data_IF_318465057870
#
_entry.id   IF_318465057870
#
_cell.length_a   1.000
_cell.length_b   1.000
_cell.length_c   1.000
_cell.angle_alpha   90.00
_cell.angle_beta   90.00
_cell.angle_gamma   90.00
#
_symmetry.space_group_name_H-M   'P 1'
#
loop_
_entity.id
_entity.type
_entity.pdbx_description
1 polymer ?
#
# COMPACT_ATOMS: atom_id res chain seq x y z
N UNK A 1 16.36 22.17 -47.08
CA UNK A 1 16.18 20.62 -46.53
C UNK A 1 15.82 21.53 -44.89
N UNK A 2 14.58 20.39 -44.54
CA UNK A 2 13.10 20.60 -43.60
C UNK A 2 13.88 20.44 -42.55
N UNK A 3 14.22 20.81 -41.33
CA UNK A 3 14.64 20.33 -39.63
C UNK A 3 13.61 19.61 -39.60
N UNK A 4 13.67 18.27 -39.45
CA UNK A 4 12.71 17.20 -38.49
C UNK A 4 13.15 17.39 -36.85
N UNK A 5 11.44 17.76 -36.22
CA UNK A 5 11.64 18.22 -35.40
C UNK A 5 11.32 16.73 -34.52
N UNK A 6 12.49 16.67 -33.26
CA UNK A 6 11.93 15.24 -32.73
C UNK A 6 11.38 16.09 -31.37
N UNK A 7 10.14 15.80 -31.60
CA UNK A 7 8.91 16.35 -30.83
C UNK A 7 8.53 14.65 -30.19
N UNK A 8 8.21 14.67 -29.13
CA UNK A 8 7.98 13.16 -28.07
C UNK A 8 7.89 11.99 -28.21
N UNK A 9 9.30 11.51 -27.89
CA UNK A 9 9.50 10.32 -27.64
C UNK A 9 9.08 10.34 -25.45
N UNK A 10 7.64 10.03 -25.86
CA UNK A 10 7.20 9.66 -24.45
C UNK A 10 7.57 8.14 -24.23
N UNK A 11 8.27 8.07 -23.01
CA UNK A 11 8.54 6.26 -23.14
C UNK A 11 7.55 5.68 -22.81
N UNK A 12 7.29 4.52 -23.02
CA UNK A 12 5.88 3.87 -23.83
C UNK A 12 5.47 3.25 -22.08
N UNK A 13 4.11 4.54 -21.68
CA UNK A 13 3.50 3.83 -20.20
C UNK A 13 2.95 2.65 -20.55
N UNK A 14 2.30 2.55 -21.55
CA UNK A 14 1.68 0.56 -21.43
C UNK A 14 2.62 -0.18 -21.90
N UNK A 15 4.25 -0.61 -21.14
CA UNK A 15 4.66 -1.55 -21.08
C UNK A 15 4.97 -1.95 -19.35
N UNK A 16 4.83 -1.16 -18.33
CA UNK A 16 4.70 -1.49 -17.45
C UNK A 16 3.44 -1.65 -16.76
N UNK A 17 2.11 -1.17 -17.10
CA UNK A 17 0.62 -1.92 -17.28
C UNK A 17 1.02 -3.26 -17.63
N UNK A 18 1.09 -3.33 -18.91
CA UNK A 18 1.15 -5.15 -19.42
C UNK A 18 1.55 -5.74 -19.14
N UNK A 19 3.07 -5.58 -18.49
CA UNK A 19 3.89 -6.36 -17.40
C UNK A 19 3.35 -6.67 -15.85
N UNK A 20 2.80 -5.55 -15.81
CA UNK A 20 1.52 -5.83 -14.42
C UNK A 20 1.00 -6.85 -14.83
N UNK A 21 0.39 -6.79 -15.43
CA UNK A 21 -1.17 -7.60 -15.67
C UNK A 21 -0.30 -9.50 -16.15
N UNK A 22 0.75 -9.01 -17.09
CA UNK A 22 1.19 -10.54 -17.12
C UNK A 22 2.01 -11.09 -15.80
N UNK A 23 2.42 -10.29 -14.64
CA UNK A 23 2.85 -10.91 -13.37
C UNK A 23 1.30 -11.43 -13.10
N UNK A 24 0.48 -10.79 -12.79
CA UNK A 24 -0.77 -10.93 -11.79
C UNK A 24 -1.23 -12.29 -12.56
N UNK A 25 -1.25 -12.38 -13.93
CA UNK A 25 -1.79 -13.60 -14.14
C UNK A 25 -0.68 -14.83 -14.07
N UNK A 26 0.30 -14.82 -14.48
CA UNK A 26 1.33 -15.73 -14.86
C UNK A 26 1.58 -16.21 -13.53
N UNK A 27 2.12 -15.22 -12.57
CA UNK A 27 2.66 -15.86 -10.85
C UNK A 27 2.03 -15.31 -9.88
N UNK A 28 1.33 -14.45 -9.77
CA UNK A 28 0.48 -13.95 -8.66
C UNK A 28 -0.44 -14.62 -8.62
N UNK A 29 -1.42 -14.77 -9.53
CA UNK A 29 -2.59 -15.29 -9.38
C UNK A 29 -2.83 -16.84 -9.28
N UNK A 30 -2.11 -18.15 -10.17
CA UNK A 30 -1.60 -18.88 -9.97
C UNK A 30 -1.44 -19.64 -8.03
N UNK A 31 -0.63 -18.79 -7.62
CA UNK A 31 0.21 -18.92 -6.41
C UNK A 31 -0.56 -18.39 -5.29
N UNK A 32 -1.99 -17.56 -5.41
CA UNK A 32 -2.31 -16.86 -4.87
C UNK A 32 -3.00 -17.58 -3.10
N UNK A 33 -3.04 -18.76 -3.77
CA UNK A 33 -4.06 -19.65 -2.71
C UNK A 33 -2.84 -20.37 -1.84
N UNK A 34 -1.61 -20.44 -1.90
CA UNK A 34 -0.73 -20.89 -1.45
C UNK A 34 0.02 -19.92 -0.76
N UNK A 35 0.08 -18.62 -1.57
CA UNK A 35 0.13 -17.20 -0.59
C UNK A 35 -0.78 -16.82 0.58
N UNK A 36 -2.24 -16.66 0.21
CA UNK A 36 -3.09 -16.94 1.68
C UNK A 36 -2.73 -18.05 2.34
N UNK A 37 -2.58 -19.42 2.05
CA UNK A 37 -2.52 -20.40 3.20
C UNK A 37 -1.23 -20.13 3.86
N UNK A 38 -0.23 -19.27 3.52
CA UNK A 38 1.23 -18.93 4.26
C UNK A 38 1.05 -18.18 5.14
N UNK A 39 2.28 -18.09 6.16
CA UNK A 39 1.77 -17.12 7.40
C UNK A 39 3.29 -15.73 6.98
N UNK A 40 4.16 -15.96 5.65
CA UNK A 40 4.62 -14.58 5.22
C UNK A 40 4.12 -14.55 3.30
N UNK A 41 4.64 -13.62 3.10
CA UNK A 41 4.84 -13.88 1.33
C UNK A 41 5.69 -14.42 0.91
N UNK A 42 5.96 -15.37 0.28
CA UNK A 42 6.90 -15.75 -0.88
C UNK A 42 8.04 -14.81 -1.15
N UNK A 43 8.94 -14.79 -0.95
CA UNK A 43 9.88 -14.03 -1.07
C UNK A 43 10.31 -13.66 -2.41
N UNK A 44 10.42 -14.68 -3.68
CA UNK A 44 10.48 -14.51 -4.75
C UNK A 44 9.41 -13.64 -5.65
N UNK A 45 8.00 -13.39 -5.09
CA UNK A 45 6.91 -12.39 -5.67
C UNK A 45 8.26 -11.19 -5.71
N UNK A 46 8.49 -10.70 -3.98
CA UNK A 46 8.93 -9.24 -3.84
C UNK A 46 9.86 -9.25 -4.92
N UNK A 47 10.87 -9.97 -5.18
CA UNK A 47 12.07 -10.52 -5.48
C UNK A 47 11.92 -9.77 -7.50
N UNK A 48 10.77 -10.51 -8.14
CA UNK A 48 10.43 -10.63 -9.46
C UNK A 48 9.52 -8.70 -9.41
N UNK A 49 9.01 -8.52 -8.47
CA UNK A 49 9.11 -6.88 -8.55
C UNK A 49 10.01 -6.24 -8.61
N UNK A 50 10.91 -6.49 -7.63
CA UNK A 50 12.02 -5.74 -7.79
C UNK A 50 12.87 -5.98 -9.08
N UNK A 51 12.84 -6.83 -9.43
CA UNK A 51 13.80 -7.13 -11.15
C UNK A 51 13.33 -6.39 -12.21
N UNK A 52 12.03 -6.27 -12.00
CA UNK A 52 11.18 -5.77 -13.11
C UNK A 52 10.43 -4.36 -12.83
N UNK A 53 11.48 -3.78 -11.69
CA UNK A 53 11.38 -2.26 -11.58
C UNK A 53 10.34 -1.66 -11.05
N UNK A 54 9.49 -2.33 -10.41
CA UNK A 54 8.22 -1.90 -10.04
C UNK A 54 8.32 -1.14 -8.31
N UNK A 55 9.54 -1.29 -7.56
CA UNK A 55 9.89 -0.66 -6.42
C UNK A 55 10.37 1.05 -6.83
N UNK A 56 10.84 1.53 -8.02
CA UNK A 56 11.24 2.43 -8.37
C UNK A 56 9.85 3.30 -8.93
N UNK A 57 8.62 2.91 -9.52
CA UNK A 57 7.38 3.59 -9.91
C UNK A 57 6.97 4.66 -9.88
N UNK A 58 6.92 5.15 -8.49
CA UNK A 58 6.88 6.49 -7.59
C UNK A 58 8.42 7.68 -7.34
N UNK A 59 9.41 6.36 -7.41
CA UNK A 59 10.79 6.99 -7.52
C UNK A 59 10.95 8.62 -8.28
N UNK A 60 12.01 9.47 -8.31
CA UNK A 60 12.55 10.18 -9.13
C UNK A 60 13.62 9.45 -10.27
N UNK A 61 13.47 9.70 -11.40
CA UNK A 61 14.26 9.34 -12.58
C UNK A 61 15.85 9.31 -12.49
N UNK A 62 16.54 10.04 -11.50
CA UNK A 62 17.57 10.89 -10.99
C UNK A 62 18.34 9.58 -10.27
N UNK A 63 17.30 9.11 -10.11
CA UNK A 63 17.79 7.66 -8.62
C UNK A 63 16.96 6.64 -8.87
N UNK A 64 16.98 6.48 -10.64
CA UNK A 64 16.42 5.08 -11.50
C UNK A 64 15.17 5.01 -10.90
N UNK A 65 14.63 5.86 -10.75
CA UNK A 65 12.94 5.64 -10.37
C UNK A 65 11.86 5.76 -11.45
N UNK A 66 10.92 5.71 -12.09
CA UNK A 66 9.95 5.74 -13.34
C UNK A 66 8.87 7.13 -12.86
N UNK A 67 8.87 7.82 -12.16
CA UNK A 67 8.13 8.56 -11.72
C UNK A 67 7.09 8.47 -12.51
N UNK A 68 5.80 7.40 -12.54
CA UNK A 68 4.86 7.64 -13.08
C UNK A 68 3.62 8.18 -12.57
N UNK A 69 3.02 8.85 -13.57
CA UNK A 69 2.03 9.63 -13.19
C UNK A 69 0.46 8.91 -12.46
N UNK A 70 -0.06 9.59 -11.29
CA UNK A 70 -1.06 8.76 -10.58
C UNK A 70 -1.86 8.16 -11.25
N UNK A 71 -2.48 8.09 -12.56
CA UNK A 71 -3.01 6.95 -13.43
C UNK A 71 -2.42 5.87 -13.47
N UNK A 72 -1.60 5.93 -14.21
CA UNK A 72 -0.81 4.78 -14.84
C UNK A 72 -0.28 3.75 -13.34
N UNK A 73 -0.10 4.65 -12.40
CA UNK A 73 0.39 4.27 -10.83
C UNK A 73 -0.82 3.51 -10.31
N UNK A 74 -2.07 3.97 -10.55
CA UNK A 74 -3.42 3.26 -10.13
C UNK A 74 -3.44 1.68 -10.55
N UNK A 75 -3.22 2.37 -12.18
CA UNK A 75 -3.54 1.08 -12.91
C UNK A 75 -2.50 -0.46 -12.70
N UNK A 76 -1.22 -0.19 -11.99
CA UNK A 76 -0.29 -0.89 -11.65
C UNK A 76 -0.43 -0.98 -10.76
N UNK A 77 -1.27 -0.83 -9.38
CA UNK A 77 -1.63 -1.49 -8.36
C UNK A 77 -3.09 -2.13 -8.64
N UNK A 78 -4.08 -1.78 -9.31
CA UNK A 78 -5.32 -2.46 -9.67
C UNK A 78 -5.08 -3.83 -10.15
N UNK A 79 -3.85 -4.05 -11.30
CA UNK A 79 -3.04 -5.15 -11.62
C UNK A 79 -2.78 -5.84 -11.15
N UNK A 80 -1.37 -5.49 -10.20
CA UNK A 80 -0.96 -6.45 -9.75
C UNK A 80 -1.98 -7.03 -8.31
N UNK A 81 -2.88 -6.16 -7.63
CA UNK A 81 -4.01 -6.58 -6.64
C UNK A 81 -4.99 -7.86 -7.33
N UNK A 82 -5.29 -7.65 -8.85
CA UNK A 82 -6.07 -8.88 -9.45
C UNK A 82 -5.13 -9.88 -9.58
N UNK A 83 -4.38 -10.20 -9.46
CA UNK A 83 -3.15 -11.34 -8.94
C UNK A 83 -3.00 -11.69 -7.56
N UNK A 84 -2.59 -11.08 -6.24
CA UNK A 84 -2.74 -11.61 -5.47
C UNK A 84 -3.00 -9.91 -4.56
N UNK A 85 -3.62 -10.07 -3.74
CA UNK A 85 -4.38 -8.83 -3.22
C UNK A 85 -2.74 -9.14 -2.17
N UNK A 86 -2.76 -9.87 -1.09
CA UNK A 86 -1.72 -9.32 -0.50
C UNK A 86 -0.14 -9.13 -1.01
N UNK A 87 0.15 -9.68 -1.72
CA UNK A 87 1.67 -9.16 -2.60
C UNK A 87 1.29 -7.61 -3.09
N UNK A 88 0.16 -7.31 -3.62
CA UNK A 88 0.64 -6.19 -3.99
C UNK A 88 0.85 -4.52 -2.63
N UNK A 89 -0.65 -5.70 -1.67
CA UNK A 89 -0.42 -4.69 -0.68
C UNK A 89 0.64 -4.15 -0.18
N UNK A 90 1.70 -5.74 0.30
CA UNK A 90 3.09 -5.16 0.94
C UNK A 90 3.52 -4.52 0.26
N UNK A 91 4.24 -4.35 -1.06
CA UNK A 91 4.68 -3.59 -1.91
C UNK A 91 4.46 -2.58 -2.04
N UNK A 92 2.91 -2.31 -2.24
CA UNK A 92 2.35 -0.84 -2.07
C UNK A 92 2.78 -0.18 -1.13
N UNK A 93 3.32 -0.55 0.08
CA UNK A 93 3.37 0.19 1.54
C UNK A 93 4.80 0.96 1.43
N UNK A 94 6.03 0.18 0.20
CA UNK A 94 7.09 0.59 -0.12
C UNK A 94 6.96 2.28 -0.86
N UNK A 95 6.01 2.87 -1.53
CA UNK A 95 5.78 3.87 -1.99
C UNK A 95 6.31 4.85 -1.36
N UNK A 96 5.53 4.84 0.00
CA UNK A 96 5.42 6.44 0.63
C UNK A 96 7.03 6.21 1.40
N UNK A 97 7.63 5.19 1.88
CA UNK A 97 9.29 5.63 2.22
C UNK A 97 10.14 6.41 0.76
N UNK A 98 9.88 5.97 -0.23
CA UNK A 98 10.52 6.30 -1.27
C UNK A 98 10.18 7.90 -1.71
N UNK A 99 9.19 8.49 -1.63
CA UNK A 99 8.73 9.38 -1.56
C UNK A 99 8.72 10.73 -0.68
N UNK A 100 8.59 9.75 1.05
CA UNK A 100 9.68 10.36 1.58
C UNK A 100 11.04 10.58 1.80
N UNK A 101 11.92 10.08 1.48
CA UNK A 101 13.30 9.82 1.30
C UNK A 101 13.38 11.07 -0.01
N UNK A 102 13.13 10.83 -0.85
CA UNK A 102 13.24 11.64 -2.01
C UNK A 102 12.76 12.84 -2.00
N UNK A 103 12.31 13.16 -1.08
CA UNK A 103 11.35 14.90 -0.41
C UNK A 103 12.29 15.25 0.63
N UNK A 104 13.33 14.21 1.60
CA UNK A 104 13.76 14.80 2.84
C UNK A 104 15.60 16.07 2.14
N UNK A 105 15.16 16.50 3.48
CA UNK A 105 16.38 17.88 3.32
C UNK A 105 17.38 17.17 4.26
N UNK A 106 17.48 15.72 4.93
CA UNK A 106 18.36 15.44 5.67
C UNK A 106 19.24 15.50 4.70
N UNK A 107 20.39 15.68 5.44
CA UNK A 107 21.90 15.68 4.51
C UNK A 107 22.56 14.17 3.89
N UNK A 108 22.69 13.83 2.97
CA UNK A 108 23.09 12.29 2.86
C UNK A 108 21.68 11.55 2.73
N UNK A 109 20.72 11.69 3.26
CA UNK A 109 19.72 10.73 3.02
C UNK A 109 18.73 10.44 1.66
N UNK A 110 19.34 10.74 0.52
CA UNK A 110 18.50 10.45 -0.68
C UNK A 110 20.00 9.77 -1.28
N UNK A 111 21.44 10.31 -0.89
CA UNK A 111 22.25 9.63 -1.59
C UNK A 111 22.60 8.38 -0.81
N UNK A 112 22.21 8.18 0.11
CA UNK A 112 22.32 6.39 1.04
C UNK A 112 21.44 5.88 0.81
N UNK A 113 19.84 6.32 0.40
CA UNK A 113 18.88 5.42 0.59
C UNK A 113 17.94 5.50 -0.86
N UNK A 114 18.02 6.29 -1.78
CA UNK A 114 17.28 6.21 -2.18
C UNK A 114 17.15 5.62 -3.78
N UNK A 115 18.26 5.63 -3.90
CA UNK A 115 18.74 4.40 -5.55
C UNK A 115 18.54 3.57 -5.29
N UNK A 116 18.89 2.70 -3.47
CA UNK A 116 18.46 1.17 -3.08
C UNK A 116 17.02 0.88 -2.84
N UNK A 117 16.11 1.84 -2.72
CA UNK A 117 14.84 1.87 -2.04
C UNK A 117 14.53 1.42 -3.84
N UNK A 118 14.47 2.84 -4.77
CA UNK A 118 13.43 2.41 -6.51
C UNK A 118 14.16 1.54 -6.90
N UNK A 119 15.51 0.67 -6.61
CA UNK A 119 15.87 -0.83 -7.18
C UNK A 119 15.39 -1.87 -6.68
N UNK A 120 14.20 -1.70 -5.25
CA UNK A 120 14.39 -2.60 -4.29
C UNK A 120 15.18 -3.70 -3.60
N UNK A 121 16.17 -3.39 -3.75
CA UNK A 121 17.17 -3.81 -3.08
C UNK A 121 17.45 -3.85 -1.53
N UNK A 122 16.52 -2.91 -0.84
CA UNK A 122 16.03 -1.91 0.22
C UNK A 122 14.63 -1.83 0.54
N UNK A 123 13.94 -3.10 0.54
CA UNK A 123 12.30 -2.63 1.13
C UNK A 123 12.19 -2.17 2.51
N UNK A 124 11.10 -1.38 2.33
CA UNK A 124 10.69 -0.58 2.66
C UNK A 124 8.97 -0.68 3.24
N UNK A 125 8.92 -0.66 4.71
CA UNK A 125 7.00 -0.69 5.22
C UNK A 125 6.93 0.76 5.58
N UNK A 126 5.66 0.86 6.05
CA UNK A 126 5.36 2.34 6.87
C UNK A 126 4.78 1.84 8.18
N UNK A 127 4.55 2.75 9.17
CA UNK A 127 3.88 2.79 10.44
C UNK A 127 3.93 4.10 10.77
N UNK A 128 2.74 4.50 10.37
CA UNK A 128 2.31 6.02 10.11
C UNK A 128 1.37 6.12 11.53
N UNK A 129 1.47 5.97 12.94
CA UNK A 129 1.01 5.99 13.93
C UNK A 129 1.21 7.26 14.41
N UNK A 130 2.01 8.21 14.32
CA UNK A 130 2.27 9.84 14.55
C UNK A 130 1.07 10.68 13.56
N UNK A 131 0.65 9.94 12.25
CA UNK A 131 -0.42 10.44 11.45
C UNK A 131 -1.91 10.30 12.03
N UNK A 132 -1.90 9.56 13.31
CA UNK A 132 -3.61 9.57 13.71
C UNK A 132 -3.98 10.88 14.02
N UNK A 133 -5.29 10.79 14.14
CA UNK A 133 -6.10 12.10 14.71
C UNK A 133 -5.95 11.58 16.53
N UNK A 134 -6.12 12.37 17.86
CA UNK A 134 -6.73 12.37 18.21
C UNK A 134 -4.74 11.74 19.50
N UNK A 135 -4.82 11.52 20.51
CA UNK A 135 -4.06 11.05 21.40
C UNK A 135 -3.24 10.52 20.85
N UNK A 136 -1.74 10.97 21.15
CA UNK A 136 -0.97 10.68 20.42
C UNK A 136 0.12 8.76 21.14
N UNK A 137 -0.15 7.43 19.97
CA UNK A 137 -0.14 6.13 20.72
C UNK A 137 1.15 6.28 20.45
N UNK A 138 2.54 7.05 19.66
CA UNK A 138 3.67 6.89 19.26
C UNK A 138 4.23 8.22 19.39
N UNK A 139 4.96 8.44 20.39
CA UNK A 139 5.92 9.74 20.86
C UNK A 139 7.09 9.44 20.28
N UNK A 140 7.66 10.88 20.02
CA UNK A 140 9.14 11.45 19.95
C UNK A 140 9.47 12.36 20.76
N UNK A 141 11.04 12.36 21.11
CA UNK A 141 11.48 13.46 22.10
C UNK A 141 12.71 13.39 21.30
N UNK A 142 13.28 14.75 20.78
CA UNK A 142 14.73 15.38 20.63
C UNK A 142 15.60 15.06 21.26
N UNK A 143 16.94 14.44 20.84
CA UNK A 143 17.95 14.05 21.42
C UNK A 143 18.84 15.65 21.35
N UNK A 144 20.06 15.47 22.31
CA UNK A 144 21.03 16.18 22.49
C UNK A 144 22.38 16.34 20.62
N UNK A 145 22.03 15.36 20.34
CA UNK A 145 22.47 14.91 18.66
C UNK A 145 21.45 15.14 17.61
N UNK A 146 20.46 15.74 17.78
CA UNK A 146 19.19 15.90 16.51
C UNK A 146 18.92 14.77 16.60
N UNK A 147 19.15 13.60 17.43
CA UNK A 147 17.93 12.63 16.52
C UNK A 147 16.77 12.43 17.59
N UNK A 148 16.30 10.89 18.01
CA UNK A 148 14.89 11.19 18.62
C UNK A 148 15.02 9.99 19.25
N UNK A 149 14.31 10.35 20.09
CA UNK A 149 13.57 8.71 20.91
C UNK A 149 12.31 8.19 20.88
N UNK A 150 11.97 7.13 20.42
CA UNK A 150 10.63 6.79 19.95
C UNK A 150 9.76 5.97 21.37
N UNK A 151 9.15 6.20 22.22
CA UNK A 151 8.26 5.51 22.79
C UNK A 151 6.38 5.32 22.69
N UNK A 152 6.02 4.21 22.44
CA UNK A 152 4.82 3.56 21.85
C UNK A 152 4.68 2.66 21.06
N UNK A 153 3.51 2.76 20.35
CA UNK A 153 3.18 1.84 19.82
C UNK A 153 2.82 1.78 18.25
N UNK A 154 2.85 1.20 17.22
CA UNK A 154 2.45 1.53 15.99
C UNK A 154 1.69 -0.03 15.41
N UNK A 155 0.19 0.16 16.01
CA UNK A 155 -0.36 -1.08 15.18
C UNK A 155 -0.21 -1.06 13.77
N UNK A 156 -0.56 -2.32 13.19
CA UNK A 156 -0.62 -2.24 11.49
C UNK A 156 0.16 -2.13 10.54
N UNK A 157 1.42 -1.88 11.20
CA UNK A 157 2.55 -2.64 10.24
C UNK A 157 2.98 -3.77 9.44
N UNK A 158 2.45 -3.63 8.03
CA UNK A 158 2.76 -4.84 7.45
C UNK A 158 4.39 -4.69 6.56
N UNK A 159 4.58 -6.34 5.82
CA UNK A 159 5.97 -6.77 5.62
C UNK A 159 6.49 -6.85 6.50
N UNK A 160 6.62 -7.12 7.51
CA UNK A 160 7.70 -7.78 8.64
C UNK A 160 8.35 -9.01 8.24
N UNK A 161 9.49 -9.34 7.94
CA UNK A 161 9.94 -10.63 7.45
C UNK A 161 10.22 -10.84 6.35
N UNK A 162 10.05 -9.26 5.26
CA UNK A 162 10.20 -9.03 4.27
C UNK A 162 10.43 -7.90 3.83
N UNK A 163 11.10 -6.66 4.71
CA UNK A 163 11.43 -5.35 4.46
C UNK A 163 12.39 -5.21 5.23
N UNK A 164 13.14 -4.58 5.39
CA UNK A 164 14.87 -4.01 5.46
C UNK A 164 14.74 -3.38 6.02
N UNK A 165 13.28 -1.64 5.78
CA UNK A 165 13.87 -0.64 6.96
C UNK A 165 11.76 -0.29 6.83
N UNK A 166 11.90 0.28 8.11
CA UNK A 166 10.50 1.50 8.18
C UNK A 166 10.29 3.00 8.05
N UNK A 167 9.65 3.57 7.59
CA UNK A 167 9.43 4.47 7.56
C UNK A 167 8.23 4.73 9.08
N UNK A 168 8.58 5.35 9.98
CA UNK A 168 8.00 5.83 10.91
C UNK A 168 7.29 7.03 11.27
N UNK A 169 6.34 7.16 11.84
CA UNK A 169 6.12 8.49 12.09
C UNK A 169 5.80 8.45 13.57
N UNK A 170 6.04 9.31 14.39
CA UNK A 170 5.31 9.43 15.74
C UNK A 170 5.29 11.25 16.18
N UNK A 171 4.37 11.39 16.82
CA UNK A 171 4.11 12.90 17.15
C UNK A 171 5.23 13.00 18.42
N UNK A 172 5.31 14.63 17.79
CA UNK A 172 6.80 15.35 18.36
C UNK A 172 6.10 16.69 18.86
N UNK A 173 5.30 16.97 20.21
CA UNK A 173 4.91 18.16 20.57
C UNK A 173 3.59 18.14 19.57
N UNK A 174 3.53 19.42 18.49
CA UNK A 174 2.33 19.38 17.52
C UNK A 174 2.78 19.31 16.50
N UNK A 175 4.23 18.82 16.22
CA UNK A 175 4.33 17.86 14.95
C UNK A 175 4.70 16.68 14.88
N UNK A 176 4.56 16.35 13.28
CA UNK A 176 5.29 14.43 13.39
C UNK A 176 6.36 14.74 13.01
N UNK A 177 7.25 13.88 13.66
CA UNK A 177 8.49 13.10 13.00
C UNK A 177 8.54 12.07 12.00
N UNK A 178 8.96 12.05 10.78
CA UNK A 178 9.27 10.79 10.31
C UNK A 178 10.42 10.28 10.04
N UNK A 179 11.04 8.93 10.68
CA UNK A 179 12.28 8.27 10.86
C UNK A 179 12.14 7.17 10.08
N UNK A 180 13.59 6.50 9.57
CA UNK A 180 13.57 5.43 8.89
C UNK A 180 14.22 4.20 10.45
N UNK A 181 13.62 3.12 10.64
CA UNK A 181 13.86 2.31 11.80
C UNK A 181 14.16 1.32 11.04
N UNK A 182 15.28 0.46 11.25
CA UNK A 182 15.42 -1.07 11.01
C UNK A 182 14.25 -1.95 11.49
N UNK A 183 14.10 -2.65 10.24
CA UNK A 183 13.19 -3.82 10.05
C UNK A 183 13.05 -5.01 10.99
N UNK A 184 13.68 -5.03 12.04
CA UNK A 184 14.38 -6.51 13.03
C UNK A 184 14.11 -6.12 14.62
N UNK A 185 13.89 -7.10 15.15
CA UNK A 185 13.63 -6.90 16.80
C UNK A 185 14.75 -6.41 17.48
N UNK A 186 14.82 -5.64 18.58
CA UNK A 186 15.81 -5.43 19.40
C UNK A 186 15.44 -5.18 20.57
N UNK A 187 16.42 -5.22 21.75
CA UNK A 187 15.86 -5.06 23.06
C UNK A 187 14.69 -3.80 23.31
N UNK A 188 14.93 -2.31 22.28
CA UNK A 188 13.99 -1.40 22.33
C UNK A 188 13.29 -1.56 21.48
N UNK A 189 12.83 -2.28 20.53
CA UNK A 189 12.00 -2.62 19.55
C UNK A 189 11.50 -4.21 19.44
N UNK A 190 10.15 -4.31 19.66
CA UNK A 190 9.33 -5.65 19.73
C UNK A 190 8.45 -5.42 18.58
N UNK A 191 8.23 -6.56 17.85
CA UNK A 191 6.98 -6.74 16.93
C UNK A 191 5.88 -7.89 17.12
N UNK A 192 4.88 -8.06 17.22
CA UNK A 192 3.91 -8.86 18.05
C UNK A 192 3.00 -9.40 16.69
N UNK A 193 2.84 -10.41 16.38
CA UNK A 193 2.35 -10.60 15.16
C UNK A 193 0.97 -10.70 15.40
N UNK A 194 0.45 -9.98 14.27
CA UNK A 194 -1.20 -10.36 14.14
C UNK A 194 -1.42 -11.41 12.95
N UNK A 195 -2.58 -12.34 13.74
CA UNK A 195 -2.89 -13.54 12.57
C UNK A 195 -4.35 -12.65 12.31
N UNK A 196 -4.08 -12.69 10.73
CA UNK A 196 -5.27 -12.20 10.02
C UNK A 196 -6.14 -13.07 9.38
N UNK A 197 -7.44 -12.83 9.16
CA UNK A 197 -8.58 -13.89 8.53
C UNK A 197 -8.16 -13.55 6.72
N UNK A 198 -7.86 -12.19 6.25
CA UNK A 198 -7.60 -11.85 4.91
C UNK A 198 -6.19 -11.31 5.04
N UNK A 199 -5.22 -11.42 3.88
CA UNK A 199 -3.99 -11.01 4.00
C UNK A 199 -3.21 -11.06 4.88
N UNK A 200 -3.15 -12.48 5.48
CA UNK A 200 -2.01 -13.13 6.54
C UNK A 200 -0.71 -12.74 6.30
N UNK A 201 -0.64 -13.50 4.88
CA UNK A 201 0.89 -13.51 4.59
C UNK A 201 1.19 -12.43 4.47
N UNK A 202 0.64 -11.02 4.89
CA UNK A 202 1.32 -9.29 4.80
C UNK A 202 2.40 -9.48 5.92
N UNK A 203 2.46 -10.15 7.06
CA UNK A 203 3.66 -10.38 7.73
C UNK A 203 2.70 -8.95 8.76
N UNK A 204 1.87 -8.81 9.01
CA UNK A 204 1.06 -7.61 9.51
C UNK A 204 1.79 -7.89 11.07
N UNK A 205 2.00 -6.58 11.82
CA UNK A 205 2.78 -6.53 13.12
C UNK A 205 2.27 -5.73 14.20
N UNK A 206 1.89 -5.87 15.48
CA UNK A 206 2.04 -4.21 16.09
C UNK A 206 3.36 -3.96 16.71
N UNK A 207 4.21 -3.17 16.15
CA UNK A 207 5.58 -2.66 17.10
C UNK A 207 5.49 -2.11 18.44
N UNK A 208 6.72 -2.16 19.22
CA UNK A 208 6.51 -1.77 20.23
C UNK A 208 7.69 -1.23 20.32
N UNK A 209 7.83 0.12 20.73
CA UNK A 209 9.04 0.80 21.10
C UNK A 209 9.06 1.01 22.48
N UNK A 210 10.32 1.07 23.20
CA UNK A 210 10.72 1.01 24.24
C UNK A 210 12.21 1.99 24.46
N UNK A 211 11.77 3.23 24.98
CA UNK A 211 12.74 3.90 24.49
C UNK A 211 14.13 4.07 23.49
N UNK A 212 13.25 3.35 21.86
CA UNK A 212 13.93 3.46 20.91
C UNK A 212 14.76 4.49 20.46
N UNK A 213 15.94 4.53 20.31
CA UNK A 213 17.01 5.94 20.03
C UNK A 213 17.14 5.82 18.67
N UNK A 214 16.93 6.83 17.87
CA UNK A 214 17.26 7.23 16.00
C UNK A 214 18.38 8.14 16.09
N UNK A 215 19.08 8.07 15.89
CA UNK A 215 19.98 8.84 15.00
C UNK A 215 19.50 9.97 14.15
N UNK A 216 20.16 10.82 13.86
CA UNK A 216 20.17 12.18 13.07
C UNK A 216 19.90 11.88 11.76
N UNK A 217 20.84 11.11 10.92
CA UNK A 217 21.03 11.09 9.94
C UNK A 217 19.91 9.84 9.33
N UNK A 218 19.19 9.36 10.00
CA UNK A 218 17.99 8.65 9.89
C UNK A 218 16.57 9.01 10.13
N UNK A 219 16.39 10.45 10.63
CA UNK A 219 15.42 11.57 10.47
C UNK A 219 14.71 12.48 9.07
N UNK A 220 14.05 11.74 8.88
CA UNK A 220 13.62 12.18 7.33
C UNK A 220 12.87 13.31 7.18
N UNK A 221 12.58 13.38 8.26
CA UNK A 221 11.93 14.58 8.31
C UNK A 221 10.55 15.32 9.72
N UNK A 222 10.38 17.00 9.49
CA UNK A 222 9.59 17.03 10.83
C UNK A 222 8.81 17.93 10.16
N UNK A 223 7.29 17.65 10.47
CA UNK A 223 6.09 18.33 9.42
C UNK A 223 5.22 18.77 10.75
N UNK A 224 4.17 19.85 10.62
CA UNK A 224 2.87 19.92 11.62
C UNK A 224 2.10 18.83 11.24
N UNK A 225 1.31 18.43 12.36
CA UNK A 225 0.29 17.61 12.53
C UNK A 225 -1.03 17.74 11.67
N UNK A 226 -1.06 19.04 11.89
CA UNK A 226 -1.97 19.45 10.98
C UNK A 226 -2.49 19.30 9.15
N UNK A 227 -0.90 19.85 8.63
CA UNK A 227 -0.45 19.62 7.80
C UNK A 227 -0.59 17.82 7.03
N UNK A 228 0.12 17.12 7.86
CA UNK A 228 -0.19 15.87 7.68
C UNK A 228 -1.76 15.00 7.59
N UNK A 229 -2.87 15.75 8.23
CA UNK A 229 -3.65 15.22 8.45
C UNK A 229 -4.68 15.94 7.33
N UNK A 230 -4.43 16.76 6.67
CA UNK A 230 -4.79 17.60 5.49
C UNK A 230 -4.59 16.68 4.36
N UNK A 231 -3.35 16.02 4.29
CA UNK A 231 -2.74 15.39 3.11
C UNK A 231 -3.31 13.73 3.03
N UNK A 232 -3.76 13.52 4.42
CA UNK A 232 -4.31 11.71 4.52
C UNK A 232 -4.96 11.31 3.81
N UNK A 233 -5.64 12.34 3.05
CA UNK A 233 -7.15 11.54 1.61
C UNK A 233 -6.14 11.00 0.75
N UNK A 234 -4.60 12.12 0.33
CA UNK A 234 -4.01 11.77 -0.88
C UNK A 234 -4.02 10.21 -1.37
N UNK A 235 -3.57 9.73 -0.07
CA UNK A 235 -3.47 7.85 -0.02
C UNK A 235 -4.71 6.81 -0.78
N UNK A 236 -5.83 7.63 -0.42
CA UNK A 236 -7.27 6.69 -0.51
C UNK A 236 -7.64 6.12 -2.08
N UNK A 237 -6.88 7.13 -3.05
CA UNK A 237 -6.68 6.84 -4.46
C UNK A 237 -6.40 5.57 -4.36
N UNK A 238 -5.09 5.01 -4.37
CA UNK A 238 -4.34 3.74 -4.41
C UNK A 238 -4.94 2.68 -3.74
N UNK A 239 -5.48 3.37 -2.43
CA UNK A 239 -6.14 1.82 -1.64
C UNK A 239 -7.49 1.77 -2.14
N UNK A 240 -8.30 2.24 -2.92
CA UNK A 240 -9.26 1.79 -3.86
C UNK A 240 -8.57 1.49 -4.96
N UNK A 241 -7.79 1.33 -5.57
CA UNK A 241 -7.21 0.53 -6.92
C UNK A 241 -6.92 -0.59 -6.03
N UNK A 242 -6.30 -1.08 -5.34
CA UNK A 242 -6.27 -2.63 -4.49
C UNK A 242 -7.66 -3.33 -4.23
N UNK A 243 -9.14 -2.59 -4.36
CA UNK A 243 -10.27 -3.04 -4.47
C UNK A 243 -10.91 -3.65 -5.40
N UNK A 244 -10.53 -2.24 -6.23
CA UNK A 244 -10.65 -2.76 -7.76
C UNK A 244 -10.31 -3.72 -8.55
N UNK A 245 -8.66 -3.85 -8.63
CA UNK A 245 -7.89 -5.29 -8.15
C UNK A 245 -8.81 -6.40 -8.21
N UNK A 246 -9.78 -6.63 -6.90
CA UNK A 246 -10.33 -7.82 -6.46
C UNK A 246 -11.04 -7.97 -7.35
N UNK A 247 -12.53 -6.54 -7.58
CA UNK A 247 -13.57 -6.70 -8.19
C UNK A 247 -13.00 -7.27 -9.56
N UNK A 248 -11.78 -6.55 -10.57
CA UNK A 248 -11.76 -7.14 -11.79
C UNK A 248 -11.29 -8.71 -11.83
N UNK A 249 -10.25 -9.58 -10.60
CA UNK A 249 -10.36 -10.92 -10.38
C UNK A 249 -11.85 -11.61 -10.33
N UNK A 250 -12.94 -11.05 -9.51
CA UNK A 250 -13.74 -11.55 -9.27
C UNK A 250 -15.22 -11.71 -10.65
N UNK A 251 -14.58 -10.48 -11.65
CA UNK A 251 -15.63 -10.24 -12.90
C UNK A 251 -14.84 -11.22 -13.68
N UNK A 252 -13.76 -11.64 -13.88
CA UNK A 252 -12.84 -12.33 -14.71
C UNK A 252 -13.34 -13.84 -14.35
N UNK A 253 -13.24 -14.26 -13.09
CA UNK A 253 -13.69 -15.65 -12.37
C UNK A 253 -15.52 -15.65 -13.17
N UNK A 254 -16.37 -14.93 -12.95
CA UNK A 254 -18.07 -15.08 -13.03
C UNK A 254 -17.64 -14.95 -14.93
N UNK A 255 -16.76 -14.24 -15.31
CA UNK A 255 -17.63 -13.90 -16.31
C UNK A 255 -18.35 -13.22 -17.23
N UNK A 256 -18.98 -12.14 -18.07
CA UNK A 256 -19.79 -11.16 -18.11
C UNK A 256 -20.39 -11.25 -17.00
N UNK A 257 -20.89 -9.88 -16.38
CA UNK A 257 -21.46 -9.61 -15.63
C UNK A 257 -22.04 -7.94 -15.61
N UNK A 258 -23.10 -7.90 -14.83
CA UNK A 258 -23.13 -6.37 -14.42
C UNK A 258 -22.33 -5.96 -13.94
N UNK A 259 -20.99 -6.06 -12.76
CA UNK A 259 -19.84 -5.98 -12.38
C UNK A 259 -19.25 -5.09 -13.30
N UNK A 260 -19.02 -5.59 -14.29
CA UNK A 260 -17.95 -5.07 -15.74
C UNK A 260 -17.94 -3.46 -15.97
N UNK A 261 -19.55 -3.44 -15.72
CA UNK A 261 -19.70 -1.78 -16.16
C UNK A 261 -19.61 -1.20 -14.67
N UNK A 262 -20.15 -1.63 -13.13
CA UNK A 262 -19.66 -0.59 -12.67
C UNK A 262 -18.21 -0.34 -11.87
N UNK A 263 -17.22 -1.67 -12.52
CA UNK A 263 -15.87 -1.63 -12.03
C UNK A 263 -15.45 -0.28 -13.27
N UNK A 264 -16.34 -0.01 -14.34
CA UNK A 264 -15.43 0.83 -15.14
C UNK A 264 -16.30 2.45 -14.42
N UNK A 265 -17.15 2.30 -13.90
CA UNK A 265 -17.82 3.15 -13.15
C UNK A 265 -16.88 4.19 -12.12
N UNK A 266 -16.61 3.10 -11.29
CA UNK A 266 -16.14 3.11 -10.11
C UNK A 266 -14.89 4.01 -10.07
N UNK A 267 -13.78 2.75 -11.13
CA UNK A 267 -12.64 3.54 -11.49
C UNK A 267 -12.37 5.07 -11.74
N UNK A 268 -13.07 5.11 -12.51
CA UNK A 268 -13.59 6.70 -13.42
C UNK A 268 -14.18 7.47 -11.56
N UNK A 269 -15.08 7.32 -11.48
CA UNK A 269 -14.96 8.10 -9.84
C UNK A 269 -14.24 8.33 -8.54
N UNK A 270 -13.28 6.86 -9.09
CA UNK A 270 -11.94 7.30 -7.83
C UNK A 270 -11.11 7.96 -8.96
N UNK A 271 -10.88 8.10 -9.72
CA UNK A 271 -9.53 8.72 -10.39
C UNK A 271 -10.02 9.73 -10.69
N UNK A 272 -11.16 10.58 -10.71
CA UNK A 272 -11.48 12.02 -10.97
C UNK A 272 -11.99 12.53 -9.54
N UNK A 273 -11.87 12.12 -7.97
CA UNK A 273 -12.48 11.83 -7.19
C UNK A 273 -11.39 13.39 -6.28
N UNK A 274 -11.93 14.17 -6.25
CA UNK A 274 -11.21 15.48 -5.39
C UNK A 274 -11.01 15.25 -3.39
N UNK A 275 -10.25 15.76 -3.26
CA UNK A 275 -10.03 15.44 -1.34
C UNK A 275 -11.18 15.01 -0.71
N UNK A 276 -12.38 16.11 -0.98
CA UNK A 276 -13.38 15.70 -0.04
C UNK A 276 -14.09 14.60 -0.61
N UNK A 277 -13.94 14.17 -2.26
CA UNK A 277 -15.21 13.15 -2.76
C UNK A 277 -14.12 11.75 -2.70
N UNK A 278 -13.03 11.72 -2.24
CA UNK A 278 -12.10 10.34 -1.82
C UNK A 278 -12.53 9.33 -0.95
N UNK A 279 -13.12 10.26 -0.08
CA UNK A 279 -13.62 9.02 0.68
C UNK A 279 -14.69 8.08 0.58
N UNK A 280 -15.54 9.28 -0.19
CA UNK A 280 -16.79 8.18 -0.48
C UNK A 280 -16.71 7.36 -1.86
N UNK A 281 -15.43 7.83 -2.75
CA UNK A 281 -14.74 7.04 -3.92
C UNK A 281 -14.00 5.81 -3.38
N UNK A 282 -13.66 6.14 -2.43
CA UNK A 282 -12.68 4.72 -1.72
C UNK A 282 -13.84 3.89 -1.20
N UNK A 283 -14.73 4.12 -0.39
CA UNK A 283 -15.85 3.50 0.48
C UNK A 283 -16.84 2.80 -1.21
N UNK A 284 -16.93 2.96 -1.96
CA UNK A 284 -17.44 2.89 -2.81
C UNK A 284 -16.89 1.46 -3.88
N UNK A 285 -15.53 1.50 -3.61
CA UNK A 285 -14.46 0.73 -4.67
C UNK A 285 -14.75 -0.74 -3.77
N UNK A 286 -14.32 -0.27 -2.22
CA UNK A 286 -14.31 -1.52 -0.83
C UNK A 286 -16.08 -1.93 -1.13
N UNK A 287 -17.00 -1.97 -1.26
CA UNK A 287 -18.39 -1.92 -1.31
C UNK A 287 -18.32 -2.98 -2.57
N UNK A 288 -18.31 -2.21 -4.04
CA UNK A 288 -18.02 -2.96 -5.16
C UNK A 288 -16.93 -4.76 -4.68
N UNK A 289 -15.90 -4.24 -4.22
CA UNK A 289 -15.36 -5.52 -4.20
C UNK A 289 -16.17 -6.54 -3.66
N UNK A 290 -16.66 -6.09 -2.55
CA UNK A 290 -17.43 -7.23 -1.44
C UNK A 290 -18.58 -7.68 -1.88
N UNK A 291 -19.39 -7.06 -3.01
CA UNK A 291 -20.67 -7.76 -3.63
C UNK A 291 -20.03 -8.14 -4.69
N UNK A 292 -19.09 -7.75 -5.03
CA UNK A 292 -18.70 -8.83 -6.51
C UNK A 292 -18.01 -9.84 -5.72
N UNK A 293 -17.51 -9.79 -4.71
CA UNK A 293 -16.53 -11.41 -3.77
C UNK A 293 -17.80 -12.21 -3.54
N UNK A 294 -19.01 -11.52 -3.05
CA UNK A 294 -20.38 -12.46 -2.82
C UNK A 294 -21.13 -13.01 -3.83
N UNK A 295 -21.03 -12.11 -5.06
CA UNK A 295 -22.01 -12.92 -5.96
C UNK A 295 -20.88 -14.05 -6.70
N UNK A 296 -19.58 -14.09 -6.71
CA UNK A 296 -18.79 -14.66 -7.20
C UNK A 296 -18.86 -15.75 -6.24
N UNK A 297 -18.90 -15.92 -4.73
CA UNK A 297 -19.23 -17.15 -3.51
C UNK A 297 -20.66 -17.63 -4.48
N UNK A 298 -22.29 -16.83 -4.73
CA UNK A 298 -23.27 -17.74 -4.79
C UNK A 298 -22.81 -18.44 -5.82
N UNK A 299 -22.11 -17.66 -7.01
CA UNK A 299 -22.18 -17.95 -8.70
C UNK A 299 -21.46 -19.64 -8.78
N UNK A 300 -20.46 -20.02 -7.76
CA UNK A 300 -19.31 -20.93 -7.88
C UNK A 300 -19.65 -22.32 -6.79
N UNK A 301 -20.86 -21.52 -5.93
CA UNK A 301 -21.86 -22.63 -5.23
C UNK A 301 -21.05 -23.03 -4.03
N UNK A 302 -21.83 -24.53 -3.51
CA UNK A 302 -20.90 -25.00 -2.24
C UNK A 302 -19.49 -25.10 -2.24
N UNK A 303 -19.11 -25.32 -3.15
CA UNK A 303 -17.47 -25.03 -3.43
C UNK A 303 -16.67 -23.78 -2.75
N UNK A 304 -17.41 -22.87 -3.09
CA UNK A 304 -16.79 -21.66 -2.63
C UNK A 304 -16.30 -21.60 -1.04
N UNK A 305 -16.93 -22.35 -0.59
CA UNK A 305 -16.34 -22.74 1.21
C UNK A 305 -14.70 -23.49 1.11
N UNK A 306 -14.23 -23.79 0.08
CA UNK A 306 -13.04 -24.61 0.42
C UNK A 306 -12.30 -24.42 0.67
N UNK A 307 -11.07 -24.51 1.15
CA UNK A 307 -9.95 -23.89 1.33
C UNK A 307 -8.78 -23.70 0.50
N UNK A 308 -9.12 -24.67 -0.63
CA UNK A 308 -8.21 -24.47 -1.88
C UNK A 308 -9.03 -23.71 -3.03
N UNK A 309 -9.87 -23.05 -2.57
CA UNK A 309 -11.32 -22.28 -4.06
C UNK A 309 -10.71 -20.72 -3.52
N UNK A 310 -10.58 -20.27 -4.96
CA UNK A 310 -10.46 -19.17 -4.86
C UNK A 310 -11.80 -18.08 -4.46
N UNK A 311 -12.76 -18.08 -4.72
CA UNK A 311 -13.63 -17.87 -4.23
C UNK A 311 -14.14 -17.32 -2.13
N UNK A 312 -13.48 -18.47 -1.90
CA UNK A 312 -13.51 -17.71 -0.23
C UNK A 312 -12.35 -16.98 0.05
N UNK A 313 -10.87 -17.40 -0.56
CA UNK A 313 -9.84 -16.29 -0.59
C UNK A 313 -10.40 -14.84 -0.91
N UNK A 314 -11.26 -14.45 -2.11
CA UNK A 314 -11.35 -13.13 -2.46
C UNK A 314 -12.42 -12.57 -1.49
N UNK A 315 -13.86 -13.30 -0.76
CA UNK A 315 -14.14 -12.92 0.18
C UNK A 315 -13.16 -12.27 1.09
N UNK A 316 -12.51 -12.93 1.47
CA UNK A 316 -11.62 -12.64 2.99
C UNK A 316 -10.98 -11.19 2.86
N UNK A 317 -10.15 -11.50 1.32
CA UNK A 317 -9.35 -10.49 0.75
C UNK A 317 -10.45 -8.84 0.51
N UNK A 318 -11.68 -9.22 0.50
CA UNK A 318 -12.84 -8.19 -0.14
C UNK A 318 -13.00 -7.44 1.37
N UNK A 319 -13.07 -8.42 2.52
CA UNK A 319 -13.27 -7.89 3.89
C UNK A 319 -12.23 -7.44 4.52
N UNK A 320 -11.28 -7.51 4.11
CA UNK A 320 -10.02 -6.54 4.81
C UNK A 320 -10.12 -5.37 3.97
N UNK A 321 -10.74 -5.42 2.89
CA UNK A 321 -10.41 -4.01 2.16
C UNK A 321 -11.79 -2.73 2.72
N UNK A 322 -12.84 -3.73 3.89
CA UNK A 322 -13.88 -2.95 4.19
C UNK A 322 -13.02 -1.87 5.01
N UNK A 323 -11.92 -2.64 6.17
CA UNK A 323 -11.36 -2.24 7.34
C UNK A 323 -9.98 -1.44 6.83
N UNK A 324 -9.29 -1.96 5.71
CA UNK A 324 -8.04 -1.30 5.98
C UNK A 324 -7.90 0.10 5.50
N UNK A 325 -7.23 0.97 5.88
CA UNK A 325 -7.02 2.20 5.71
C UNK A 325 -8.06 2.74 6.16
N UNK A 326 -9.10 2.65 6.92
CA UNK A 326 -9.86 2.98 7.26
C UNK A 326 -9.94 4.41 8.10
N UNK A 327 -10.65 5.69 7.19
CA UNK A 327 -11.29 6.66 8.37
C UNK A 327 -12.49 7.16 9.01
N UNK A 328 -12.68 8.02 9.68
CA UNK A 328 -14.23 8.16 9.58
C UNK A 328 -15.18 8.65 8.61
N UNK A 329 -14.82 9.30 7.88
CA UNK A 329 -15.39 9.55 6.83
C UNK A 329 -15.63 7.74 6.05
N UNK A 330 -14.95 7.50 5.53
CA UNK A 330 -14.90 6.19 4.42
C UNK A 330 -15.61 5.20 5.73
N UNK A 331 -15.49 5.03 6.99
CA UNK A 331 -16.59 4.06 7.83
C UNK A 331 -18.19 4.40 7.36
N UNK A 332 -18.38 6.09 7.64
CA UNK A 332 -19.90 6.15 7.35
C UNK A 332 -20.13 5.95 6.07
N UNK A 333 -19.35 6.37 5.25
CA UNK A 333 -20.52 6.06 4.08
C UNK A 333 -20.31 4.82 3.74
N UNK A 334 -19.14 3.62 4.23
CA UNK A 334 -19.01 2.06 3.91
C UNK A 334 -20.80 1.62 4.45
N UNK A 335 -21.10 2.13 5.71
CA UNK A 335 -22.06 2.06 6.71
C UNK A 335 -23.46 2.27 6.18
N UNK A 336 -23.24 3.27 5.15
CA UNK A 336 -24.71 3.83 4.58
C UNK A 336 -24.98 3.17 3.46
N UNK A 337 -23.52 2.76 2.87
CA UNK A 337 -23.72 2.10 1.46
C UNK A 337 -24.37 0.54 1.66
N UNK A 338 -23.72 -0.22 3.10
CA UNK A 338 -24.05 -1.64 3.15
C UNK A 338 -25.03 -1.69 4.02
N UNK A 339 -26.24 -0.53 4.58
CA UNK A 339 -27.52 -0.50 4.70
C UNK A 339 -27.99 0.06 4.04
N UNK A 340 -27.83 0.64 2.60
CA UNK A 340 -28.46 0.99 1.97
C UNK A 340 -29.44 2.05 1.83
N UNK A 341 -28.94 3.39 2.72
CA UNK A 341 -29.18 4.07 3.64
C UNK A 341 -28.55 5.46 2.95
#
# INVERSE_FOLDING_TARGET
>A
MPRVSIDGYRPAVEPIVERARAIAEDVLFPAALETDASDLLPVSHLDLLAREGFYGISGPTDAGGMNLDPSTTSEVVESLASGCLTTAFVWLQHRNPVKAVAASDTPGMRDEWLAALCRGERRAGIALAGNRPGPPILRASRTDGGGVTLVGVAPWVSGWGRIDVILVTARMGDNVVSVLVDAKELATLHADRLRLVGANASGTVTLRFLDHAVPAERVVGEEPHAEVVARDASGLRLNGSLALGVVDRCCRLMGPSAFDEQLVEIRASLADATPETQPAARAAASELAMRAAAALTVAHGSRSILADQQPQRLAREAMFLLVFGSRPAIRDELSRRIAGT
#
